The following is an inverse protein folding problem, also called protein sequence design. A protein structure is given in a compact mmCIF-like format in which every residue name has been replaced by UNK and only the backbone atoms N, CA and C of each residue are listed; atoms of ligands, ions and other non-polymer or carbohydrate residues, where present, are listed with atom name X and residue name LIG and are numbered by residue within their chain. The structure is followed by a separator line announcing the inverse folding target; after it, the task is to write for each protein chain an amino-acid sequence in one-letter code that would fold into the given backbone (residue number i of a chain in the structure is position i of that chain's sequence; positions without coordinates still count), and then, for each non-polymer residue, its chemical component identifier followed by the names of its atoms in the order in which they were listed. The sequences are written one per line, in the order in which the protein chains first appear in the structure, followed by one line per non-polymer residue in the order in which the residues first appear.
data_IF_824360466448
#
_entry.id   IF_824360466448
#
_cell.length_a   1.000
_cell.length_b   1.000
_cell.length_c   1.000
_cell.angle_alpha   90.00
_cell.angle_beta   90.00
_cell.angle_gamma   90.00
#
_symmetry.space_group_name_H-M   'P 1'
#
loop_
_entity.id
_entity.type
_entity.pdbx_description
1 polymer ?
#
# COMPACT_ATOMS: atom_id res chain seq x y z
N UNK A 1 -14.60 5.77 0.80
CA UNK A 1 -14.85 4.36 1.50
C UNK A 1 -13.83 3.51 0.92
N UNK A 2 -12.79 3.55 2.11
CA UNK A 2 -11.38 2.21 1.34
C UNK A 2 -11.29 1.09 2.60
N UNK A 3 -11.87 0.90 3.49
CA UNK A 3 -12.05 0.21 4.40
C UNK A 3 -11.61 -1.19 4.50
N UNK A 4 -12.37 -1.48 3.39
CA UNK A 4 -12.91 -3.31 3.23
C UNK A 4 -11.38 -3.45 2.00
N UNK A 5 -11.25 -2.69 1.17
CA UNK A 5 -9.94 -2.89 0.32
C UNK A 5 -8.79 -3.03 1.04
N UNK A 6 -8.68 -1.96 2.56
CA UNK A 6 -7.12 -2.32 3.10
C UNK A 6 -7.14 -4.11 3.85
N UNK A 7 -8.22 -3.92 4.47
CA UNK A 7 -8.65 -5.74 5.13
C UNK A 7 -7.92 -6.38 4.10
N UNK A 8 -8.97 -6.52 2.89
CA UNK A 8 -9.12 -7.76 2.08
C UNK A 8 -7.69 -7.82 0.98
N UNK A 9 -6.64 -6.58 1.58
CA UNK A 9 -5.41 -7.07 0.83
C UNK A 9 -4.38 -7.67 1.50
N UNK A 10 -4.67 -8.72 2.58
CA UNK A 10 -4.01 -9.47 3.71
C UNK A 10 -4.48 -11.07 3.01
N UNK A 11 -5.50 -11.00 2.09
CA UNK A 11 -5.74 -12.12 1.72
C UNK A 11 -4.64 -13.25 1.46
N UNK A 12 -4.82 -14.18 0.67
CA UNK A 12 -3.93 -15.35 0.22
C UNK A 12 -3.59 -14.76 -1.56
N UNK A 13 -2.41 -14.98 -2.01
CA UNK A 13 -1.65 -15.03 -2.73
C UNK A 13 -2.71 -14.99 -3.86
N UNK A 14 -3.54 -16.41 -3.32
CA UNK A 14 -4.32 -16.49 -4.67
C UNK A 14 -5.20 -15.94 -5.12
N UNK A 15 -6.31 -15.14 -4.12
CA UNK A 15 -6.98 -14.01 -4.45
C UNK A 15 -6.81 -13.15 -4.93
N UNK A 16 -5.65 -12.37 -4.81
CA UNK A 16 -4.62 -11.41 -5.36
C UNK A 16 -4.37 -11.03 -7.06
N UNK A 17 -4.77 -12.83 -7.26
CA UNK A 17 -4.15 -13.17 -8.56
C UNK A 17 -5.08 -13.30 -9.54
N UNK A 18 -6.31 -13.84 -8.93
CA UNK A 18 -7.48 -13.41 -9.14
C UNK A 18 -8.15 -12.06 -9.64
N UNK A 19 -7.75 -11.28 -8.32
CA UNK A 19 -8.29 -10.01 -8.86
C UNK A 19 -7.50 -9.24 -9.92
N UNK A 20 -6.20 -9.39 -10.21
CA UNK A 20 -5.30 -9.58 -11.02
C UNK A 20 -5.76 -9.81 -12.68
N UNK A 21 -5.68 -11.13 -12.01
CA UNK A 21 -6.35 -11.23 -13.86
C UNK A 21 -7.69 -10.42 -14.43
N UNK A 22 -8.33 -10.40 -13.64
CA UNK A 22 -9.70 -9.71 -13.80
C UNK A 22 -9.34 -7.80 -14.58
N UNK A 23 -8.85 -7.54 -13.22
CA UNK A 23 -7.74 -6.29 -13.49
C UNK A 23 -7.26 -6.02 -15.12
N UNK A 24 -6.64 -7.40 -15.72
CA UNK A 24 -5.84 -7.36 -16.70
C UNK A 24 -7.18 -7.62 -18.18
N UNK A 25 -7.84 -8.33 -17.71
CA UNK A 25 -8.61 -8.79 -18.47
C UNK A 25 -9.69 -7.56 -19.15
N UNK A 26 -9.94 -6.32 -17.96
CA UNK A 26 -10.80 -5.02 -18.15
C UNK A 26 -9.79 -3.95 -19.05
N UNK A 27 -8.67 -3.79 -18.55
CA UNK A 27 -7.64 -2.92 -19.36
C UNK A 27 -7.54 -3.85 -20.89
N UNK A 28 -7.64 -4.93 -21.12
CA UNK A 28 -8.06 -5.47 -23.00
C UNK A 28 -9.04 -5.04 -23.14
N UNK A 29 -9.96 -4.99 -22.41
CA UNK A 29 -11.48 -4.25 -23.09
C UNK A 29 -11.74 -3.46 -23.19
N UNK A 30 -10.97 -2.59 -22.57
CA UNK A 30 -11.14 -0.95 -22.30
C UNK A 30 -10.08 -0.55 -23.76
N UNK A 31 -8.94 -0.88 -24.20
CA UNK A 31 -7.58 -0.41 -24.97
C UNK A 31 -8.70 -1.44 -26.41
N UNK A 32 -9.18 -2.15 -26.22
CA UNK A 32 -9.59 -3.32 -27.62
C UNK A 32 -8.07 -3.93 -28.10
N UNK A 33 -7.47 -4.25 -27.25
CA UNK A 33 -6.08 -5.14 -27.40
C UNK A 33 -6.57 -6.51 -27.52
N UNK A 34 -5.51 -7.29 -28.51
CA UNK A 34 -5.40 -8.63 -28.34
C UNK A 34 -5.36 -9.24 -26.87
N UNK A 35 -5.93 -10.62 -26.75
CA UNK A 35 -5.31 -11.59 -25.32
C UNK A 35 -3.82 -11.25 -25.18
N UNK A 36 -3.36 -11.64 -26.31
CA UNK A 36 -1.54 -11.66 -25.84
C UNK A 36 -1.04 -10.50 -25.72
N UNK A 37 -1.24 -9.60 -25.99
CA UNK A 37 -0.96 -7.84 -25.47
C UNK A 37 0.03 -7.73 -24.08
N UNK A 38 1.07 -7.61 -24.12
CA UNK A 38 1.68 -7.08 -22.84
C UNK A 38 0.62 -6.53 -21.64
N UNK A 39 0.88 -7.15 -20.44
CA UNK A 39 -0.43 -6.60 -19.35
C UNK A 39 -0.36 -5.41 -19.08
N UNK A 40 1.41 -5.10 -19.00
CA UNK A 40 2.21 -4.15 -17.95
C UNK A 40 2.06 -2.93 -19.03
N UNK A 41 2.12 -2.80 -20.95
CA UNK A 41 2.14 -2.10 -21.58
C UNK A 41 0.91 -1.19 -21.19
N UNK A 42 -0.16 -1.93 -21.57
CA UNK A 42 -1.49 -1.74 -21.14
C UNK A 42 -1.94 -0.82 -19.74
N UNK A 43 -1.68 -1.15 -18.71
CA UNK A 43 -1.67 -0.79 -17.55
C UNK A 43 -0.84 0.54 -17.41
N UNK A 44 0.67 0.58 -17.88
CA UNK A 44 1.33 1.89 -18.05
C UNK A 44 0.07 2.93 -19.29
N UNK A 45 -0.10 2.32 -20.48
CA UNK A 45 -1.75 3.32 -21.02
C UNK A 45 -2.71 4.00 -20.36
N UNK A 46 -3.10 3.09 -19.65
CA UNK A 46 -3.84 3.59 -18.79
C UNK A 46 -3.60 4.08 -17.45
N UNK A 47 -2.52 4.32 -17.35
CA UNK A 47 -2.20 4.90 -15.98
C UNK A 47 -2.71 3.99 -14.34
N UNK A 48 -2.91 2.89 -14.79
CA UNK A 48 -2.94 1.63 -13.83
C UNK A 48 -2.41 1.23 -12.77
N UNK A 49 -2.66 0.72 -11.83
CA UNK A 49 -1.92 0.23 -10.94
C UNK A 49 -2.34 -1.30 -10.52
N UNK A 50 -1.65 -2.48 -10.42
CA UNK A 50 -1.79 -3.38 -9.80
C UNK A 50 -2.98 -3.47 -8.21
N UNK A 51 -4.12 -4.15 -8.61
CA UNK A 51 -4.78 -4.11 -6.88
C UNK A 51 -3.82 -3.90 -5.69
N UNK A 52 -2.62 -4.89 -5.79
CA UNK A 52 -2.23 -5.23 -4.34
C UNK A 52 -1.16 -4.04 -3.92
N UNK A 53 -0.80 -3.20 -5.12
CA UNK A 53 0.17 -2.03 -4.54
C UNK A 53 -1.09 -0.71 -4.38
N UNK A 54 -2.17 -0.68 -4.99
CA UNK A 54 -3.55 -0.01 -5.00
C UNK A 54 -3.65 0.02 -3.50
N UNK A 55 -3.91 -1.32 -2.63
CA UNK A 55 -4.23 -1.88 -1.26
C UNK A 55 -3.07 -1.23 -0.75
N UNK A 56 -1.42 -1.05 -1.30
CA UNK A 56 -0.54 -0.45 -0.56
C UNK A 56 -0.66 1.11 -0.47
N UNK A 57 -0.84 1.74 -1.14
CA UNK A 57 -1.58 3.41 -1.22
C UNK A 57 -2.62 3.56 -0.32
N UNK A 58 -3.25 2.48 -0.07
CA UNK A 58 -4.59 2.72 0.66
C UNK A 58 -3.99 2.74 2.32
N UNK A 59 -3.31 1.26 2.12
CA UNK A 59 -3.31 1.65 3.94
C UNK A 59 -2.46 2.35 4.33
N UNK A 60 -1.36 3.11 3.44
CA UNK A 60 -0.68 4.23 3.86
C UNK A 60 -1.48 5.61 3.78
N UNK A 61 -2.96 6.01 3.08
CA UNK A 61 -3.47 6.90 3.32
C UNK A 61 -3.97 6.80 4.29
N UNK A 62 -4.65 5.64 5.12
CA UNK A 62 -4.67 5.43 6.43
C UNK A 62 -4.43 5.67 7.43
N UNK A 63 -2.83 4.99 7.10
CA UNK A 63 -2.20 5.55 8.33
C UNK A 63 -1.94 7.09 8.36
N UNK A 64 -1.32 8.28 7.54
CA UNK A 64 -1.69 9.66 7.34
C UNK A 64 -3.06 10.30 7.83
N UNK A 65 -4.12 9.53 7.51
CA UNK A 65 -5.42 9.81 8.58
C UNK A 65 -5.50 9.82 9.40
N UNK A 66 -4.71 8.37 10.34
CA UNK A 66 -4.78 8.46 11.74
C UNK A 66 -3.96 9.53 12.59
N UNK A 67 -2.26 9.92 11.86
CA UNK A 67 -1.74 10.58 12.30
C UNK A 67 -2.33 12.24 12.26
N UNK A 68 -3.25 12.48 11.24
CA UNK A 68 -3.88 13.59 10.98
C UNK A 68 -4.85 13.56 12.23
N UNK A 69 -5.34 12.56 13.12
CA UNK A 69 -6.44 12.53 14.25
C UNK A 69 -7.85 12.23 13.70
N UNK A 70 -7.90 11.81 11.97
CA UNK A 70 -9.17 11.95 11.45
C UNK A 70 -9.77 10.07 11.12
N UNK A 71 -9.50 9.48 12.24
CA UNK A 71 -9.56 8.18 12.57
C UNK A 71 -10.79 7.59 13.19
N UNK A 72 -11.55 6.73 13.27
CA UNK A 72 -12.43 6.44 14.53
C UNK A 72 -11.66 5.82 15.59
N UNK A 73 -12.23 5.80 17.16
CA UNK A 73 -11.48 5.47 18.19
C UNK A 73 -10.93 3.97 18.10
N UNK A 74 -11.79 2.93 17.11
CA UNK A 74 -11.35 1.65 16.99
C UNK A 74 -9.98 1.41 16.35
N UNK A 75 -9.84 2.35 15.49
CA UNK A 75 -8.97 2.34 14.67
C UNK A 75 -7.15 3.01 15.67
N UNK A 76 -7.15 2.99 16.68
CA UNK A 76 -6.24 3.92 17.38
C UNK A 76 -5.14 3.55 17.84
N UNK A 77 -4.99 1.88 17.51
CA UNK A 77 -3.89 0.67 17.80
C UNK A 77 -2.64 1.01 17.57
N UNK A 78 -1.99 1.73 16.16
CA UNK A 78 -0.96 2.33 16.05
C UNK A 78 -0.50 3.45 16.84
N UNK A 79 0.81 3.12 17.01
CA UNK A 79 1.53 4.26 17.71
C UNK A 79 2.50 4.55 17.53
N UNK A 80 3.03 6.15 17.00
CA UNK A 80 4.11 6.48 16.62
C UNK A 80 5.33 6.31 17.51
N UNK A 81 6.82 5.98 17.18
CA UNK A 81 7.46 6.35 18.13
C UNK A 81 7.98 7.37 18.67
N UNK A 82 7.77 8.75 18.37
CA UNK A 82 7.34 10.06 18.63
C UNK A 82 6.22 10.03 20.13
N UNK A 83 5.26 9.40 20.31
CA UNK A 83 4.58 9.16 21.72
C UNK A 83 5.35 7.90 22.34
N UNK A 84 5.96 7.41 21.83
CA UNK A 84 6.68 6.35 23.19
C UNK A 84 7.78 7.01 23.65
N UNK A 85 8.74 8.01 23.59
CA UNK A 85 10.20 7.96 23.81
C UNK A 85 10.21 9.47 23.82
N UNK A 86 10.41 9.97 25.04
CA UNK A 86 11.01 12.18 24.96
C UNK A 86 12.25 12.02 24.40
N UNK A 87 13.46 11.17 23.64
CA UNK A 87 14.11 11.09 22.73
C UNK A 87 13.68 10.70 21.05
N UNK A 88 13.46 11.45 21.10
CA UNK A 88 12.76 10.23 19.01
C UNK A 88 14.12 11.36 18.45
N UNK A 89 14.76 10.77 17.25
CA UNK A 89 15.69 10.87 16.55
C UNK A 89 14.82 11.36 15.27
N UNK A 90 15.67 12.20 14.43
CA UNK A 90 14.86 12.65 13.47
C UNK A 90 14.20 11.67 12.30
N UNK A 91 15.06 10.70 11.92
CA UNK A 91 14.32 9.28 11.33
C UNK A 91 13.06 8.56 12.46
N UNK A 92 13.38 8.45 13.77
CA UNK A 92 12.21 7.24 14.51
C UNK A 92 11.00 8.31 14.67
N UNK A 93 10.61 9.88 14.80
CA UNK A 93 9.87 10.52 14.97
C UNK A 93 8.34 10.40 13.62
N UNK A 94 8.93 10.05 12.85
CA UNK A 94 7.81 9.62 11.79
C UNK A 94 7.51 8.10 11.41
N UNK A 95 8.66 7.13 12.49
CA UNK A 95 8.32 6.02 12.42
C UNK A 95 6.91 5.48 13.24
N UNK A 96 6.69 4.40 12.70
CA UNK A 96 5.26 3.70 13.38
C UNK A 96 6.03 2.98 14.26
N UNK A 97 5.37 2.04 15.53
CA UNK A 97 5.98 1.23 16.05
C UNK A 97 5.43 -0.26 15.79
N UNK A 98 6.17 -1.24 15.43
CA UNK A 98 5.85 -2.44 15.07
C UNK A 98 4.87 -2.84 16.50
N UNK A 99 3.97 -3.67 16.32
CA UNK A 99 3.23 -4.55 17.31
C UNK A 99 4.52 -5.70 17.34
N UNK A 100 4.55 -5.77 19.08
CA UNK A 100 5.01 -7.48 18.77
C UNK A 100 3.96 -8.47 18.71
N UNK A 101 4.44 -9.49 17.48
CA UNK A 101 3.64 -10.49 17.65
C UNK A 101 4.66 -12.13 17.65
N UNK A 102 4.03 -12.86 18.15
CA UNK A 102 4.54 -14.09 18.28
C UNK A 102 4.60 -15.81 17.36
N UNK A 103 3.45 -15.51 16.47
CA UNK A 103 3.15 -16.36 15.68
C UNK A 103 3.55 -15.61 14.10
N UNK A 104 4.53 -15.87 13.43
CA UNK A 104 4.81 -14.90 11.85
C UNK A 104 3.86 -15.31 11.06
N UNK A 105 3.33 -16.97 11.02
CA UNK A 105 2.10 -16.98 9.53
C UNK A 105 1.00 -16.31 9.81
N UNK A 106 0.84 -15.78 11.06
CA UNK A 106 -0.53 -14.92 11.70
C UNK A 106 -0.51 -13.41 12.07
N UNK A 107 0.37 -13.41 12.65
CA UNK A 107 0.75 -11.65 13.63
C UNK A 107 1.44 -10.74 12.31
N UNK A 108 2.27 -11.53 11.56
CA UNK A 108 2.68 -10.61 10.24
C UNK A 108 1.35 -10.21 9.67
N UNK A 109 0.46 -10.80 9.45
CA UNK A 109 -0.26 -10.43 8.23
C UNK A 109 -1.63 -9.72 8.87
N UNK A 110 -1.27 -9.19 10.45
CA UNK A 110 -2.22 -8.53 10.81
C UNK A 110 -2.19 -6.86 10.21
N UNK A 111 -2.94 -6.47 9.86
CA UNK A 111 -2.86 -5.01 9.71
C UNK A 111 -2.03 -4.04 9.97
N UNK A 112 -1.95 -4.18 11.61
CA UNK A 112 -1.04 -3.37 12.27
C UNK A 112 0.15 -3.32 11.72
N UNK A 113 0.36 -4.42 11.67
CA UNK A 113 2.30 -5.15 11.35
C UNK A 113 2.31 -5.05 10.33
N UNK A 114 1.41 -5.35 9.03
CA UNK A 114 1.90 -5.13 7.89
C UNK A 114 1.89 -3.61 7.26
N UNK A 115 0.94 -2.94 7.95
CA UNK A 115 0.75 -1.17 7.82
C UNK A 115 2.47 -0.63 8.58
N UNK A 116 2.47 -1.04 9.64
CA UNK A 116 3.82 -0.63 10.00
C UNK A 116 4.77 -0.95 9.40
N UNK A 117 5.17 -1.96 8.99
CA UNK A 117 6.22 -2.08 7.89
C UNK A 117 6.15 -1.84 6.83
N UNK A 118 5.05 -1.37 6.07
CA UNK A 118 4.96 -0.51 4.66
C UNK A 118 5.11 0.66 4.97
N UNK A 119 5.12 1.82 5.78
CA UNK A 119 4.81 2.93 5.97
C UNK A 119 6.40 2.93 6.44
N UNK A 120 6.99 2.36 7.07
CA UNK A 120 8.38 2.29 7.93
C UNK A 120 9.42 2.27 6.53
N UNK A 121 8.81 1.48 5.38
CA UNK A 121 10.00 1.41 4.13
C UNK A 121 9.57 2.55 3.33
N UNK A 122 8.56 3.42 3.58
CA UNK A 122 8.32 3.98 2.39
C UNK A 122 9.90 5.64 2.69
N UNK A 123 10.22 6.28 2.07
CA UNK A 123 11.36 7.18 1.65
C UNK A 123 10.33 8.72 2.81
N UNK A 124 11.75 9.54 3.54
CA UNK A 124 10.96 10.37 4.15
C UNK A 124 10.56 11.25 3.80
N UNK A 125 10.43 11.73 2.27
CA UNK A 125 10.20 12.45 1.33
C UNK A 125 8.76 12.97 1.23
N UNK A 126 8.43 11.37 0.98
CA UNK A 126 6.85 11.19 0.88
C UNK A 126 5.90 11.03 2.58
N UNK A 127 6.69 10.79 3.43
CA UNK A 127 6.22 10.93 4.54
C UNK A 127 5.89 12.11 5.45
N UNK A 128 6.85 13.13 4.82
CA UNK A 128 6.48 14.69 5.27
C UNK A 128 5.41 15.64 4.87
N UNK A 129 5.07 15.07 3.37
CA UNK A 129 3.49 15.54 3.16
C UNK A 129 2.39 15.52 4.07
N UNK A 130 1.88 16.64 4.14
CA UNK A 130 0.87 16.86 5.38
C UNK A 130 -0.54 16.74 5.13
N UNK A 131 -0.92 16.51 3.40
CA UNK A 131 -2.01 16.51 2.78
C UNK A 131 -2.31 15.16 2.12
N UNK A 132 -2.89 14.25 2.38
CA UNK A 132 -3.57 13.44 2.08
C UNK A 132 -3.90 13.39 0.45
N UNK A 133 -4.39 14.44 0.08
CA UNK A 133 -4.56 14.02 -1.34
C UNK A 133 -3.33 14.40 -2.37
N UNK A 134 -2.59 15.37 -1.71
CA UNK A 134 -0.99 15.24 -2.27
C UNK A 134 -0.24 13.83 -2.41
N UNK A 135 -0.52 12.85 -0.97
CA UNK A 135 0.46 12.00 -0.47
C UNK A 135 0.11 11.09 -1.28
N UNK A 136 -1.35 10.92 -1.53
CA UNK A 136 -2.03 9.47 -2.33
C UNK A 136 -1.42 9.93 -3.93
N UNK A 137 -1.18 11.15 -4.11
CA UNK A 137 -0.59 11.29 -5.55
C UNK A 137 0.84 10.63 -5.48
N UNK A 138 1.38 11.44 -4.96
CA UNK A 138 2.82 11.03 -4.31
C UNK A 138 3.33 9.18 -4.48
N UNK A 139 2.61 9.02 -3.66
CA UNK A 139 2.86 7.46 -3.62
C UNK A 139 2.36 7.14 -4.40
N UNK A 140 1.60 7.33 -5.37
CA UNK A 140 0.81 6.38 -6.16
C UNK A 140 1.93 6.42 -7.28
N UNK A 141 2.27 7.72 -7.68
CA UNK A 141 3.47 7.99 -8.34
C UNK A 141 4.68 7.20 -8.59
N UNK A 142 5.21 7.40 -6.81
CA UNK A 142 6.41 6.63 -6.56
C UNK A 142 6.29 5.27 -6.79
N UNK A 143 4.98 4.38 -7.21
CA UNK A 143 4.62 2.87 -7.30
C UNK A 143 4.24 2.89 -8.62
N UNK A 144 3.89 3.50 -9.51
CA UNK A 144 3.65 3.68 -10.87
C UNK A 144 5.09 3.78 -11.38
N UNK A 145 6.20 4.48 -11.00
CA UNK A 145 8.01 4.30 -11.21
C UNK A 145 8.24 3.10 -11.90
N UNK A 146 8.07 2.16 -10.51
CA UNK A 146 8.29 0.97 -10.81
C UNK A 146 7.89 -0.11 -11.63
N UNK A 147 6.87 0.40 -12.21
CA UNK A 147 6.29 -0.06 -13.30
C UNK A 147 6.60 -0.16 -14.37
N UNK A 148 7.39 0.68 -14.98
CA UNK A 148 8.08 1.25 -16.41
C UNK A 148 9.07 0.60 -16.84
N UNK A 149 9.79 -0.02 -15.90
CA UNK A 149 11.13 -0.56 -16.18
C UNK A 149 11.04 -2.14 -16.51
N UNK A 150 9.45 -2.70 -16.14
CA UNK A 150 9.35 -4.38 -15.92
C UNK A 150 8.69 -4.83 -17.06
N UNK A 151 8.85 -5.80 -17.11
CA UNK A 151 7.92 -6.41 -18.42
C UNK A 151 6.82 -7.19 -18.18
N UNK A 152 7.08 -7.56 -16.85
CA UNK A 152 5.46 -8.86 -15.86
C UNK A 152 5.37 -8.14 -14.77
N UNK A 153 3.87 -8.45 -14.29
CA UNK A 153 3.95 -8.51 -13.18
C UNK A 153 4.21 -9.84 -12.10
N UNK A 154 5.38 -9.46 -11.39
CA UNK A 154 5.53 -10.74 -10.45
C UNK A 154 4.97 -10.35 -8.72
N UNK A 155 4.09 -11.25 -8.73
CA UNK A 155 3.33 -11.06 -7.21
C UNK A 155 4.65 -11.58 -6.21
N UNK A 156 5.60 -10.78 -5.74
CA UNK A 156 7.04 -11.04 -4.96
C UNK A 156 6.01 -12.23 -3.70
N UNK A 157 6.27 -13.20 -3.40
CA UNK A 157 5.92 -13.65 -2.34
C UNK A 157 6.09 -12.94 -1.04
N UNK A 158 5.38 -12.84 -0.52
CA UNK A 158 5.09 -12.28 1.04
C UNK A 158 5.84 -13.15 1.97
#
# INVERSE_FOLDING_TARGET
MFYGSTIWSNCSADNLTRILKLQKRAARVILGTDTRSNSVNLFNKLGWLPFYDEAKVNKCSLVLKRLQGNCPSYMYDLKCNADLHTRSGRYSALNLVCPRYNRESEGERTLNVSVTRLWNSLPLDLKKETCVTSFRKAIYSHFLTRYNDVDHFSLSET
#
